data_IF_578975698532
#
_entry.id   IF_578975698532
#
_cell.length_a   1.000
_cell.length_b   1.000
_cell.length_c   1.000
_cell.angle_alpha   90.00
_cell.angle_beta   90.00
_cell.angle_gamma   90.00
#
_symmetry.space_group_name_H-M   'P 1'
#
loop_
_entity.id
_entity.type
_entity.pdbx_description
1 polymer ?
#
# COMPACT_ATOMS: atom_id res chain seq x y z
N UNK A 1 9.71 15.27 52.20
CA UNK A 1 10.06 15.18 50.35
C UNK A 1 11.12 13.45 50.38
N UNK A 2 10.65 13.14 49.18
CA UNK A 2 10.73 11.75 48.99
C UNK A 2 12.38 11.91 48.49
N UNK A 3 13.12 11.77 48.89
CA UNK A 3 14.46 11.43 47.65
C UNK A 3 14.55 10.76 46.82
N UNK A 4 14.78 11.15 45.55
CA UNK A 4 14.20 10.86 44.05
C UNK A 4 15.40 9.92 43.92
N UNK A 5 16.56 9.91 44.26
CA UNK A 5 17.63 9.00 44.16
C UNK A 5 17.07 7.70 44.82
N UNK A 6 16.64 7.64 46.08
CA UNK A 6 16.21 6.79 46.78
C UNK A 6 14.76 5.49 46.05
N UNK A 7 13.98 6.85 45.26
CA UNK A 7 12.33 5.98 44.48
C UNK A 7 13.30 5.48 43.40
N UNK A 8 14.29 5.64 42.71
CA UNK A 8 14.95 5.61 41.36
C UNK A 8 15.57 3.74 42.05
N UNK A 9 16.23 3.67 42.91
CA UNK A 9 16.62 2.87 43.24
C UNK A 9 15.62 1.95 43.52
N UNK A 10 14.29 2.38 44.51
CA UNK A 10 13.70 1.02 44.21
C UNK A 10 12.57 0.48 43.10
N UNK A 11 12.54 1.77 42.20
CA UNK A 11 11.90 1.52 40.73
C UNK A 11 12.93 0.42 40.17
N UNK A 12 14.24 0.96 40.72
CA UNK A 12 15.55 -0.27 39.86
C UNK A 12 15.07 -2.06 40.30
N UNK A 13 14.51 -2.05 41.35
CA UNK A 13 14.75 -3.85 41.89
C UNK A 13 13.32 -4.07 41.62
N UNK A 14 12.27 -3.26 41.53
CA UNK A 14 11.11 -3.66 41.10
C UNK A 14 11.06 -3.82 39.24
N UNK A 15 11.50 -3.54 38.67
CA UNK A 15 11.56 -3.58 37.60
C UNK A 15 12.39 -4.85 36.86
N UNK A 16 13.76 -5.13 37.82
CA UNK A 16 14.10 -6.34 37.86
C UNK A 16 13.68 -7.65 38.06
N UNK A 17 12.47 -7.43 39.16
CA UNK A 17 11.77 -8.83 39.55
C UNK A 17 10.10 -8.75 38.66
N UNK A 18 9.65 -7.56 37.82
CA UNK A 18 8.70 -7.76 37.02
C UNK A 18 9.80 -8.60 35.30
N UNK A 19 10.56 -7.87 35.15
CA UNK A 19 11.74 -8.82 33.85
C UNK A 19 11.53 -10.50 34.59
N UNK A 20 12.11 -10.64 35.81
CA UNK A 20 11.99 -12.57 35.99
C UNK A 20 10.69 -12.85 36.09
N UNK A 21 9.70 -12.53 36.15
CA UNK A 21 8.71 -12.52 36.53
C UNK A 21 8.16 -12.83 34.78
N UNK A 22 8.27 -11.73 33.94
CA UNK A 22 7.81 -12.03 32.73
C UNK A 22 8.62 -13.03 32.00
N UNK A 23 9.88 -13.17 32.31
CA UNK A 23 11.06 -14.13 31.29
C UNK A 23 10.05 -16.00 31.93
N UNK A 24 9.87 -15.41 33.16
CA UNK A 24 8.99 -17.21 33.82
C UNK A 24 7.62 -17.29 33.22
N UNK A 25 7.48 -16.48 32.72
CA UNK A 25 5.45 -16.22 32.70
C UNK A 25 5.90 -17.04 30.42
N UNK A 26 7.24 -16.59 30.05
CA UNK A 26 7.58 -16.32 28.49
C UNK A 26 7.68 -18.26 28.70
N UNK A 27 8.48 -18.63 29.15
CA UNK A 27 8.98 -19.88 29.50
C UNK A 27 7.75 -20.93 29.54
N UNK A 28 6.77 -20.65 30.39
CA UNK A 28 5.57 -21.29 31.02
C UNK A 28 4.44 -21.09 29.69
N UNK A 29 4.56 -20.04 28.49
CA UNK A 29 3.74 -20.11 27.01
C UNK A 29 4.26 -20.67 26.33
N UNK A 30 6.07 -21.37 26.15
CA UNK A 30 6.63 -21.95 25.40
C UNK A 30 5.84 -23.36 25.39
N UNK A 31 5.23 -23.90 27.03
CA UNK A 31 4.75 -25.08 26.86
C UNK A 31 3.20 -24.98 26.88
N UNK A 32 2.27 -23.85 26.40
CA UNK A 32 1.68 -23.71 26.30
C UNK A 32 1.18 -24.12 24.74
N UNK A 33 2.16 -23.57 23.62
CA UNK A 33 3.09 -23.36 22.31
C UNK A 33 2.95 -24.78 22.15
N UNK A 34 3.64 -25.83 22.63
CA UNK A 34 4.13 -26.88 22.81
C UNK A 34 2.58 -28.16 22.43
N UNK A 35 1.45 -27.95 23.84
CA UNK A 35 0.71 -28.44 24.08
C UNK A 35 -0.38 -27.82 22.70
N UNK A 36 -0.60 -26.70 22.61
CA UNK A 36 -1.28 -26.13 21.32
C UNK A 36 -1.15 -27.00 19.96
N UNK A 37 0.34 -27.00 19.82
CA UNK A 37 0.77 -27.86 18.63
C UNK A 37 0.47 -29.07 18.52
N UNK A 38 0.22 -29.94 19.98
CA UNK A 38 -0.13 -31.42 19.48
C UNK A 38 -1.80 -31.74 19.37
N UNK A 39 -2.04 -30.62 20.25
CA UNK A 39 -3.71 -31.31 20.18
C UNK A 39 -4.03 -30.14 19.25
N UNK A 40 -3.72 -29.14 17.85
CA UNK A 40 -4.25 -28.73 17.39
C UNK A 40 -4.98 -27.29 17.54
N UNK A 41 -4.87 -26.80 19.02
CA UNK A 41 -5.73 -26.07 19.37
C UNK A 41 -5.65 -24.43 18.93
N UNK A 42 -6.15 -23.21 18.89
CA UNK A 42 -5.96 -21.66 18.73
C UNK A 42 -4.63 -21.05 19.67
N UNK A 43 -4.08 -20.58 18.83
CA UNK A 43 -3.58 -20.03 19.52
C UNK A 43 -3.83 -18.74 20.54
N UNK A 44 -5.23 -17.78 19.77
CA UNK A 44 -5.69 -16.69 19.90
C UNK A 44 -7.55 -17.23 21.35
N UNK A 45 -7.15 -16.68 22.03
CA UNK A 45 -8.90 -17.10 22.65
C UNK A 45 -9.21 -16.07 23.38
N UNK A 46 -10.14 -15.49 22.45
CA UNK A 46 -10.54 -14.04 22.89
C UNK A 46 -11.47 -14.52 24.08
N UNK A 47 -11.85 -15.11 24.79
CA UNK A 47 -13.30 -15.24 25.76
C UNK A 47 -11.97 -15.26 26.91
N UNK A 48 -10.78 -16.22 27.14
CA UNK A 48 -10.18 -16.25 28.07
C UNK A 48 -9.29 -15.66 28.21
N UNK A 49 -9.00 -14.67 27.35
CA UNK A 49 -8.09 -13.37 27.77
C UNK A 49 -9.26 -12.55 28.17
N UNK A 50 -10.24 -12.07 27.43
CA UNK A 50 -10.98 -11.22 28.38
C UNK A 50 -11.13 -11.26 29.73
N UNK A 51 -11.98 -12.85 30.15
CA UNK A 51 -12.25 -12.91 30.95
C UNK A 51 -10.72 -12.87 32.62
N UNK A 52 -9.41 -13.18 31.91
CA UNK A 52 -8.35 -12.49 33.03
C UNK A 52 -8.08 -11.29 33.06
N UNK A 53 -8.23 -10.56 31.46
CA UNK A 53 -8.06 -9.10 31.66
C UNK A 53 -8.85 -8.32 32.77
N UNK A 54 -9.74 -8.74 32.53
CA UNK A 54 -11.34 -8.42 33.53
C UNK A 54 -11.03 -8.45 35.06
N UNK A 55 -10.64 -10.24 35.42
CA UNK A 55 -9.83 -10.30 36.89
C UNK A 55 -8.62 -9.84 37.54
N UNK A 56 -7.86 -9.53 36.49
CA UNK A 56 -6.48 -8.49 36.64
C UNK A 56 -6.79 -6.74 37.30
N UNK A 57 -8.05 -6.33 35.94
CA UNK A 57 -7.99 -5.32 35.96
C UNK A 57 -8.71 -4.49 37.48
N UNK A 58 -9.99 -5.53 37.84
CA UNK A 58 -10.86 -5.56 38.94
C UNK A 58 -9.78 -5.84 40.26
N UNK A 59 -8.50 -6.61 40.20
CA UNK A 59 -7.58 -6.99 41.13
C UNK A 59 -6.91 -5.38 41.53
N UNK A 60 -7.02 -4.72 40.81
CA UNK A 60 -5.95 -3.36 41.15
C UNK A 60 -6.69 -1.90 41.81
N UNK A 61 -5.98 -1.19 42.40
CA UNK A 61 -6.78 -0.45 43.30
C UNK A 61 -6.65 1.38 42.52
N UNK A 62 -7.79 2.06 42.26
CA UNK A 62 -8.06 2.84 41.44
C UNK A 62 -8.03 2.92 40.04
N UNK A 63 -8.52 3.73 39.20
CA UNK A 63 -8.67 3.91 38.11
C UNK A 63 -7.47 4.34 37.01
N UNK A 64 -6.66 4.48 37.24
CA UNK A 64 -5.38 4.80 37.10
C UNK A 64 -4.59 3.26 36.99
N UNK A 65 -4.18 3.04 37.65
CA UNK A 65 -3.83 1.08 38.13
C UNK A 65 -4.79 0.60 37.23
N UNK A 66 -6.28 0.10 37.74
CA UNK A 66 -7.07 -0.35 36.47
C UNK A 66 -6.64 -0.57 35.18
N UNK A 67 -6.83 0.66 34.42
CA UNK A 67 -6.19 1.16 32.95
C UNK A 67 -4.85 0.37 33.19
N UNK A 68 -4.08 0.94 33.87
CA UNK A 68 -2.48 0.34 33.43
C UNK A 68 -2.17 -1.21 33.58
N UNK A 69 -3.23 -1.87 34.19
CA UNK A 69 -3.10 -3.00 34.42
C UNK A 69 -3.84 -3.89 33.82
N UNK A 70 -5.07 -3.56 33.28
CA UNK A 70 -5.53 -4.05 31.56
C UNK A 70 -4.68 -3.71 30.35
N UNK A 71 -4.19 -2.31 30.30
CA UNK A 71 -2.95 -2.06 29.02
C UNK A 71 -2.23 -2.94 29.57
N UNK A 72 -1.05 -3.27 30.28
CA UNK A 72 0.15 -3.64 30.34
C UNK A 72 -0.04 -5.56 30.18
N UNK A 73 -1.44 -5.92 30.93
CA UNK A 73 -1.14 -7.56 30.66
C UNK A 73 -2.06 -7.81 29.00
N UNK A 74 -2.34 -6.58 28.76
CA UNK A 74 -2.98 -6.97 27.00
C UNK A 74 -2.00 -7.31 25.91
N UNK A 75 -0.62 -6.62 26.96
CA UNK A 75 0.19 -6.33 25.85
C UNK A 75 1.34 -7.67 26.21
N UNK A 76 1.71 -7.79 27.92
CA UNK A 76 1.85 -9.52 27.90
C UNK A 76 1.58 -10.59 27.23
N UNK A 77 0.28 -10.53 26.96
CA UNK A 77 -0.56 -11.39 26.01
C UNK A 77 0.05 -11.27 24.79
N UNK A 78 -0.50 -10.34 23.92
CA UNK A 78 -0.13 -10.19 23.07
C UNK A 78 1.27 -10.81 22.38
N UNK A 79 2.44 -10.47 23.13
CA UNK A 79 3.70 -10.63 23.38
C UNK A 79 3.68 -12.50 23.70
N UNK A 80 2.97 -12.99 24.22
CA UNK A 80 2.85 -14.62 24.56
C UNK A 80 2.12 -15.21 22.97
N UNK A 81 1.04 -15.04 22.51
CA UNK A 81 0.75 -15.03 21.46
C UNK A 81 1.63 -15.12 20.12
N UNK A 82 2.49 -14.24 20.55
CA UNK A 82 3.63 -13.83 18.72
C UNK A 82 4.00 -15.07 19.35
N UNK A 83 5.04 -15.53 20.54
CA UNK A 83 6.01 -16.54 20.85
C UNK A 83 5.72 -17.53 20.43
N UNK A 84 3.92 -17.92 21.06
CA UNK A 84 3.68 -18.97 20.27
C UNK A 84 3.34 -19.44 18.79
N UNK A 85 3.10 -18.15 18.26
CA UNK A 85 2.71 -18.37 16.64
C UNK A 85 4.32 -18.67 16.19
N UNK A 86 5.50 -18.30 16.28
CA UNK A 86 6.45 -18.54 16.14
C UNK A 86 6.80 -20.04 16.21
N UNK A 87 6.69 -20.54 17.44
CA UNK A 87 7.03 -22.00 17.66
C UNK A 87 6.38 -22.87 17.13
N UNK A 88 4.88 -22.47 16.44
CA UNK A 88 3.90 -23.40 15.84
C UNK A 88 4.63 -22.92 14.33
N UNK A 89 4.97 -21.78 13.98
CA UNK A 89 5.51 -21.57 12.53
C UNK A 89 6.75 -22.72 12.56
N UNK A 90 8.10 -22.75 13.34
CA UNK A 90 8.93 -23.56 13.32
C UNK A 90 8.77 -24.92 13.25
N UNK A 91 7.81 -25.39 13.71
CA UNK A 91 7.16 -26.96 14.09
C UNK A 91 6.76 -27.38 12.72
N UNK A 92 6.49 -26.44 11.86
CA UNK A 92 6.15 -26.47 10.37
C UNK A 92 4.60 -26.97 10.72
N UNK A 93 3.76 -25.93 11.53
CA UNK A 93 2.60 -25.90 11.44
C UNK A 93 2.51 -24.48 9.94
N UNK A 94 1.69 -24.76 8.71
CA UNK A 94 1.68 -24.15 8.06
C UNK A 94 0.25 -23.28 7.94
N UNK A 95 0.28 -21.67 7.44
CA UNK A 95 -0.73 -21.07 7.17
C UNK A 95 -1.54 -21.27 5.68
N UNK A 96 -2.79 -20.74 6.00
CA UNK A 96 -3.64 -20.96 5.07
C UNK A 96 -3.15 -20.04 3.86
N UNK A 97 -2.42 -19.61 3.71
CA UNK A 97 -1.85 -18.64 2.34
C UNK A 97 -1.70 -19.59 1.79
N UNK A 98 -2.11 -20.64 1.46
CA UNK A 98 -1.72 -21.39 0.29
C UNK A 98 -1.88 -21.14 -1.08
N UNK A 99 -2.52 -19.74 -1.57
CA UNK A 99 -2.89 -19.66 -2.81
C UNK A 99 -1.43 -19.68 -3.75
N UNK A 100 -0.56 -18.81 -2.81
CA UNK A 100 0.56 -17.71 -4.03
C UNK A 100 1.95 -19.08 -3.96
N UNK A 101 2.39 -18.90 -5.51
CA UNK A 101 3.37 -19.43 -6.13
C UNK A 101 4.67 -18.75 -6.57
N UNK A 102 5.22 -18.81 -6.06
CA UNK A 102 6.52 -18.43 -6.16
C UNK A 102 6.75 -19.04 -7.79
N UNK A 103 7.78 -17.83 -8.82
CA UNK A 103 8.18 -18.61 -9.75
C UNK A 103 9.53 -17.25 -10.12
N UNK A 104 10.19 -18.41 -11.22
CA UNK A 104 11.63 -17.62 -11.51
C UNK A 104 11.52 -16.18 -11.53
N UNK A 105 10.78 -16.00 -12.57
CA UNK A 105 9.98 -14.91 -13.62
C UNK A 105 8.61 -14.72 -13.72
N UNK A 106 8.40 -13.66 -13.69
CA UNK A 106 6.96 -13.36 -14.40
C UNK A 106 6.79 -13.74 -15.94
N UNK A 107 5.57 -14.08 -16.76
CA UNK A 107 6.04 -13.99 -18.05
C UNK A 107 5.29 -12.07 -18.30
N UNK A 108 6.36 -11.79 -18.97
CA UNK A 108 6.25 -10.38 -19.38
C UNK A 108 6.66 -10.15 -20.51
N UNK A 109 6.30 -11.22 -21.53
CA UNK A 109 6.05 -11.11 -22.85
C UNK A 109 4.81 -12.23 -23.83
N UNK A 110 4.61 -11.83 -24.89
CA UNK A 110 3.51 -12.57 -25.32
C UNK A 110 2.63 -12.56 -24.54
N UNK A 111 1.85 -11.30 -23.88
CA UNK A 111 1.23 -11.72 -22.83
C UNK A 111 0.18 -10.15 -23.24
N UNK A 112 -1.06 -10.45 -22.69
CA UNK A 112 -2.23 -9.30 -22.88
C UNK A 112 -2.06 -8.45 -21.53
N UNK A 113 -1.94 -7.08 -21.85
CA UNK A 113 -1.33 -5.62 -21.00
C UNK A 113 -2.58 -4.53 -21.08
N UNK A 114 -3.38 -4.65 -20.16
CA UNK A 114 -4.80 -3.51 -20.18
C UNK A 114 -4.08 -2.38 -19.31
N UNK A 115 -4.67 -0.79 -19.58
CA UNK A 115 -4.48 -0.13 -18.92
C UNK A 115 -5.69 0.80 -19.13
N UNK A 116 -6.10 1.27 -18.07
CA UNK A 116 -6.99 2.86 -17.64
C UNK A 116 -6.65 4.05 -18.42
N UNK A 117 -6.97 4.80 -19.61
CA UNK A 117 -7.16 5.73 -20.34
C UNK A 117 -6.81 5.63 -21.77
N UNK A 118 -5.63 6.76 -21.94
CA UNK A 118 -5.38 6.81 -23.70
C UNK A 118 -3.81 6.22 -23.86
N UNK A 119 -3.39 6.17 -24.84
CA UNK A 119 -2.05 6.23 -25.23
C UNK A 119 -1.15 7.69 -24.99
N UNK A 120 0.05 7.86 -24.38
CA UNK A 120 0.22 9.06 -23.88
C UNK A 120 -0.06 9.49 -22.58
N UNK A 121 -1.33 9.41 -21.88
CA UNK A 121 -1.45 8.84 -20.32
C UNK A 121 -0.13 8.40 -19.50
N UNK A 122 -0.25 9.06 -18.00
CA UNK A 122 0.75 7.99 -17.26
C UNK A 122 0.87 6.55 -17.10
N UNK A 123 -0.56 5.78 -17.38
CA UNK A 123 -0.70 4.12 -16.77
C UNK A 123 -0.22 4.07 -18.48
N UNK A 124 -0.01 4.29 -19.49
CA UNK A 124 0.68 3.72 -20.87
C UNK A 124 2.30 4.20 -20.84
N UNK A 125 3.06 5.21 -20.38
CA UNK A 125 4.06 5.46 -19.95
C UNK A 125 4.67 4.16 -18.89
N UNK A 126 3.75 3.94 -17.54
CA UNK A 126 3.95 3.04 -16.59
C UNK A 126 4.10 1.51 -17.02
N UNK A 127 2.90 1.11 -18.32
CA UNK A 127 3.25 -0.07 -18.92
C UNK A 127 4.22 0.10 -19.70
N UNK A 128 4.97 0.65 -20.44
CA UNK A 128 6.23 0.60 -21.24
C UNK A 128 7.26 0.53 -20.23
N UNK A 129 7.40 0.99 -19.27
CA UNK A 129 9.03 1.45 -18.72
C UNK A 129 8.53 0.26 -17.91
N UNK A 130 7.42 -1.10 -18.19
CA UNK A 130 7.55 -2.51 -16.67
C UNK A 130 7.98 -3.35 -17.87
N UNK A 131 7.16 -3.17 -18.93
CA UNK A 131 6.70 -4.40 -20.02
C UNK A 131 7.80 -4.18 -20.90
N UNK A 132 8.38 -5.05 -22.00
CA UNK A 132 8.59 -5.12 -23.28
C UNK A 132 7.82 -4.58 -24.30
N UNK A 133 8.74 -4.61 -25.83
CA UNK A 133 7.86 -4.12 -26.98
C UNK A 133 7.32 -5.57 -27.47
N UNK A 134 7.20 -6.81 -26.68
CA UNK A 134 6.93 -8.24 -26.92
C UNK A 134 5.40 -8.18 -26.42
N UNK A 135 4.74 -7.16 -26.13
CA UNK A 135 3.35 -7.52 -25.17
C UNK A 135 1.84 -7.23 -26.19
N UNK A 136 1.01 -7.76 -25.77
CA UNK A 136 -0.22 -7.07 -26.56
C UNK A 136 -1.14 -6.01 -25.69
N UNK A 137 -1.24 -5.04 -25.99
CA UNK A 137 -1.50 -3.92 -25.26
C UNK A 137 -2.79 -3.18 -25.47
N UNK A 138 -3.60 -2.99 -25.08
CA UNK A 138 -4.69 -2.04 -25.20
C UNK A 138 -5.41 -1.19 -23.75
N UNK A 139 -6.06 -0.30 -24.10
CA UNK A 139 -6.41 0.83 -23.02
C UNK A 139 -8.26 0.11 -22.76
N UNK A 140 -8.46 0.79 -21.64
CA UNK A 140 -9.91 0.79 -21.16
C UNK A 140 -10.45 1.91 -20.67
N UNK A 141 -11.70 2.89 -20.92
CA UNK A 141 -12.05 3.60 -19.94
C UNK A 141 -11.81 4.06 -18.43
N UNK A 142 -12.23 3.04 -17.68
CA UNK A 142 -12.13 3.20 -16.29
C UNK A 142 -11.60 2.18 -15.89
N UNK A 143 -11.11 2.30 -14.23
CA UNK A 143 -10.48 1.41 -13.45
C UNK A 143 -10.84 -0.13 -13.54
N UNK A 144 -12.35 0.14 -12.96
CA UNK A 144 -13.22 -0.82 -13.10
C UNK A 144 -13.28 -1.54 -13.99
N UNK A 145 -13.50 -1.01 -15.66
CA UNK A 145 -12.75 -2.03 -16.76
C UNK A 145 -11.70 -2.57 -16.76
N UNK A 146 -10.76 -2.33 -16.47
CA UNK A 146 -9.40 -2.54 -16.26
C UNK A 146 -9.50 -3.94 -15.88
N UNK A 147 -9.86 -3.46 -14.29
CA UNK A 147 -9.75 -5.38 -13.29
C UNK A 147 -11.01 -6.03 -14.08
N UNK A 148 -11.83 -5.77 -14.39
CA UNK A 148 -13.14 -7.02 -15.28
C UNK A 148 -11.79 -7.53 -16.20
N UNK A 149 -11.13 -6.73 -17.05
CA UNK A 149 -10.54 -7.65 -18.42
C UNK A 149 -9.53 -8.78 -17.58
N UNK A 150 -8.88 -8.48 -16.31
CA UNK A 150 -8.06 -9.16 -15.77
C UNK A 150 -9.07 -9.98 -15.06
N UNK A 151 -9.89 -9.98 -14.92
CA UNK A 151 -10.38 -11.17 -13.57
C UNK A 151 -11.18 -12.06 -14.99
N UNK A 152 -11.64 -11.76 -15.85
CA UNK A 152 -12.24 -12.42 -17.24
C UNK A 152 -11.51 -13.27 -18.06
N UNK A 153 -10.08 -12.73 -17.46
CA UNK A 153 -8.90 -13.66 -18.28
C UNK A 153 -8.83 -13.29 -19.56
N UNK A 154 -9.30 -11.88 -19.92
CA UNK A 154 -9.13 -11.21 -21.15
C UNK A 154 -7.66 -10.67 -21.48
N UNK A 155 -7.50 -9.92 -20.36
CA UNK A 155 -5.88 -9.67 -20.21
C UNK A 155 -5.12 -10.43 -19.04
N UNK A 156 -4.02 -10.49 -18.99
CA UNK A 156 -3.12 -11.13 -18.28
C UNK A 156 -2.62 -10.08 -16.59
N UNK A 157 -2.61 -8.88 -17.41
CA UNK A 157 -2.05 -8.07 -16.42
C UNK A 157 -3.03 -6.70 -16.62
N UNK A 158 -2.83 -5.88 -15.53
CA UNK A 158 -3.41 -4.51 -15.46
C UNK A 158 -2.49 -3.50 -14.95
N UNK A 159 -2.21 -2.24 -15.42
CA UNK A 159 -1.27 -1.36 -15.18
C UNK A 159 -2.75 0.10 -14.20
N UNK A 160 -2.57 0.20 -13.29
CA UNK A 160 -3.27 0.45 -12.35
C UNK A 160 -2.48 1.98 -11.17
N UNK A 161 -2.54 3.14 -11.26
CA UNK A 161 -2.30 4.21 -10.21
C UNK A 161 -2.89 4.08 -8.69
N UNK A 162 -1.75 3.58 -7.80
CA UNK A 162 -2.39 3.19 -6.72
C UNK A 162 -2.25 4.94 -5.31
N UNK A 163 -1.35 5.28 -5.77
CA UNK A 163 -0.67 6.44 -4.86
C UNK A 163 0.08 7.74 -5.76
N UNK A 164 0.13 8.70 -5.79
CA UNK A 164 0.78 9.91 -6.25
C UNK A 164 1.45 10.73 -5.01
N UNK A 165 2.47 11.15 -4.80
CA UNK A 165 3.40 11.64 -3.60
C UNK A 165 2.60 12.90 -3.60
N UNK A 166 2.15 13.31 -4.58
CA UNK A 166 1.40 15.21 -4.16
C UNK A 166 -0.08 14.73 -3.47
N UNK A 167 -0.97 14.40 -4.14
CA UNK A 167 -2.21 14.04 -3.98
C UNK A 167 -2.88 13.05 -2.90
N UNK A 168 -1.40 11.86 -2.34
CA UNK A 168 -2.22 10.61 -2.11
C UNK A 168 -2.50 9.28 -2.95
N UNK A 169 -3.24 8.46 -2.10
CA UNK A 169 -3.96 7.30 -2.54
C UNK A 169 -4.92 7.55 -3.90
N UNK A 170 -4.73 6.82 -4.50
CA UNK A 170 -6.32 6.59 -5.83
C UNK A 170 -7.38 5.40 -5.28
N UNK A 171 -8.14 6.27 -4.57
CA UNK A 171 -8.82 5.55 -3.51
C UNK A 171 -9.75 4.44 -4.25
N UNK A 172 -10.21 4.24 -5.36
CA UNK A 172 -10.91 3.77 -6.35
C UNK A 172 -10.21 2.33 -6.44
N UNK A 173 -8.90 2.47 -6.33
CA UNK A 173 -7.85 1.11 -6.96
C UNK A 173 -8.49 0.30 -5.26
N UNK A 174 -7.83 0.34 -4.22
CA UNK A 174 -8.82 -0.05 -3.03
C UNK A 174 -9.65 -0.55 -2.89
N UNK A 175 -10.99 0.07 -3.00
CA UNK A 175 -12.17 -0.39 -3.20
C UNK A 175 -12.31 -1.68 -4.15
N UNK A 176 -11.59 -1.25 -5.44
CA UNK A 176 -11.61 -2.42 -6.50
C UNK A 176 -10.98 -3.33 -6.37
N UNK A 177 -9.65 -3.41 -5.39
CA UNK A 177 -8.64 -4.93 -5.21
C UNK A 177 -9.24 -5.49 -4.48
N UNK A 178 -10.50 -4.69 -3.46
CA UNK A 178 -10.89 -5.67 -2.53
C UNK A 178 -12.35 -6.47 -3.09
N UNK A 179 -12.78 -6.03 -3.91
CA UNK A 179 -14.11 -6.34 -4.25
C UNK A 179 -13.57 -7.47 -5.56
N UNK A 180 -12.58 -6.93 -6.46
CA UNK A 180 -11.83 -8.44 -7.11
C UNK A 180 -10.74 -9.49 -6.54
N UNK A 181 -10.92 -10.73 -7.08
CA UNK A 181 -9.57 -11.18 -6.30
C UNK A 181 -8.86 -11.34 -7.18
N UNK A 182 -7.97 -10.24 -7.38
CA UNK A 182 -6.84 -9.75 -8.05
C UNK A 182 -5.37 -9.57 -7.38
N UNK A 183 -4.08 -10.13 -7.66
CA UNK A 183 -3.25 -9.63 -6.85
C UNK A 183 -2.28 -8.81 -7.56
N UNK A 184 -1.42 -8.28 -6.91
CA UNK A 184 -0.41 -7.59 -7.04
C UNK A 184 1.06 -8.14 -7.39
N UNK A 185 1.48 -8.27 -8.67
CA UNK A 185 2.43 -8.62 -8.79
C UNK A 185 3.97 -7.98 -9.38
N UNK A 186 3.70 -6.55 -9.38
CA UNK A 186 4.90 -5.95 -9.81
C UNK A 186 4.24 -4.08 -9.08
N UNK A 187 5.11 -3.60 -8.96
CA UNK A 187 5.17 -2.06 -8.70
C UNK A 187 6.24 -1.30 -9.92
N UNK A 188 5.80 -0.21 -10.52
CA UNK A 188 6.16 1.19 -11.38
C UNK A 188 6.14 2.26 -10.83
N UNK A 189 7.64 2.90 -10.28
CA UNK A 189 7.15 4.48 -10.30
C UNK A 189 7.48 5.13 -11.51
N UNK A 190 6.54 6.04 -11.84
CA UNK A 190 6.85 7.00 -12.93
C UNK A 190 6.72 8.44 -12.18
N UNK A 191 7.81 9.25 -12.34
CA UNK A 191 7.99 10.36 -12.61
C UNK A 191 6.72 11.43 -13.26
N UNK A 192 6.35 12.29 -12.61
CA UNK A 192 5.17 12.74 -12.74
C UNK A 192 5.75 14.29 -13.77
N UNK A 193 6.43 14.39 -14.84
CA UNK A 193 6.99 15.48 -15.76
C UNK A 193 5.76 16.00 -16.28
N UNK A 194 5.85 17.21 -16.40
CA UNK A 194 4.56 17.98 -16.94
C UNK A 194 5.30 19.20 -17.97
N UNK A 195 4.97 18.97 -19.37
CA UNK A 195 5.95 20.14 -20.00
C UNK A 195 4.55 20.99 -20.84
N UNK A 196 4.78 22.11 -21.26
CA UNK A 196 3.99 22.73 -22.21
C UNK A 196 4.16 22.30 -23.89
N UNK A 197 2.90 21.86 -24.27
CA UNK A 197 3.02 21.45 -26.25
C UNK A 197 2.49 22.17 -26.67
N UNK A 198 2.52 22.21 -27.64
CA UNK A 198 1.93 23.46 -29.22
C UNK A 198 2.51 22.86 -30.39
N UNK A 199 1.77 23.04 -31.02
CA UNK A 199 2.19 23.19 -32.71
C UNK A 199 3.31 23.30 -33.28
N UNK A 200 3.66 22.28 -33.93
CA UNK A 200 5.73 22.48 -34.48
C UNK A 200 5.63 23.88 -35.12
N UNK A 201 6.66 24.46 -34.30
CA UNK A 201 6.88 26.02 -34.88
C UNK A 201 6.19 27.36 -34.22
N UNK A 202 5.12 26.66 -33.33
CA UNK A 202 4.71 27.76 -33.05
C UNK A 202 5.65 28.56 -31.87
N UNK A 203 5.16 29.52 -31.63
CA UNK A 203 6.28 30.47 -30.67
C UNK A 203 5.42 30.60 -29.09
N UNK A 204 6.28 31.24 -28.35
CA UNK A 204 5.44 31.38 -26.64
C UNK A 204 4.48 32.61 -26.94
N UNK A 205 4.37 33.20 -27.89
CA UNK A 205 3.98 34.47 -28.05
C UNK A 205 2.74 34.58 -28.75
N UNK A 206 2.69 33.65 -29.53
CA UNK A 206 1.40 33.02 -30.24
C UNK A 206 0.02 32.54 -29.26
N UNK A 207 0.66 32.04 -27.89
CA UNK A 207 -0.21 31.18 -27.37
C UNK A 207 -1.43 32.56 -26.77
N UNK A 208 -2.82 31.89 -26.12
CA UNK A 208 -3.64 32.91 -25.77
C UNK A 208 -3.98 31.83 -24.54
N UNK A 209 -4.43 30.24 -24.85
CA UNK A 209 -4.99 29.25 -23.76
C UNK A 209 -4.25 28.32 -24.19
N UNK A 210 -4.52 27.94 -22.32
CA UNK A 210 -3.77 26.50 -22.47
C UNK A 210 -4.67 25.73 -21.62
N UNK A 211 -4.52 24.19 -22.06
CA UNK A 211 -5.29 23.10 -22.00
C UNK A 211 -4.84 22.48 -20.86
N UNK A 212 -5.40 21.65 -19.47
CA UNK A 212 -5.39 20.39 -18.88
C UNK A 212 -6.11 19.85 -18.12
N UNK A 213 -5.70 18.78 -17.69
CA UNK A 213 -6.47 18.74 -16.08
C UNK A 213 -6.24 19.63 -14.79
N UNK A 214 -7.18 19.77 -14.35
CA UNK A 214 -7.01 20.95 -13.37
C UNK A 214 -6.06 21.13 -12.33
N UNK A 215 -5.81 19.69 -12.15
CA UNK A 215 -4.78 19.20 -10.69
C UNK A 215 -2.99 19.27 -12.18
N UNK A 216 -2.94 19.46 -12.76
CA UNK A 216 -1.63 19.87 -13.74
C UNK A 216 -1.36 21.42 -14.24
N UNK A 217 -2.80 21.82 -14.06
CA UNK A 217 -3.17 23.30 -14.14
C UNK A 217 -2.20 23.66 -13.05
N UNK A 218 -3.13 23.22 -11.32
CA UNK A 218 -2.80 23.64 -10.40
C UNK A 218 -1.27 23.20 -9.87
N UNK A 219 -0.80 22.34 -10.45
CA UNK A 219 1.17 22.04 -10.16
C UNK A 219 2.05 22.68 -11.28
N UNK A 220 1.19 23.94 -12.22
CA UNK A 220 2.11 24.16 -13.35
C UNK A 220 1.53 25.70 -12.99
N UNK A 221 1.00 26.00 -11.89
CA UNK A 221 0.59 27.72 -11.15
C UNK A 221 1.30 28.60 -11.51
N UNK A 222 2.43 28.15 -11.00
CA UNK A 222 3.76 29.61 -10.75
C UNK A 222 3.89 29.97 -11.99
N UNK A 223 4.23 28.83 -12.98
CA UNK A 223 4.47 28.86 -14.78
C UNK A 223 3.66 29.96 -15.18
N UNK A 224 2.10 29.44 -15.18
CA UNK A 224 1.51 30.10 -16.02
C UNK A 224 1.09 31.59 -15.37
N UNK A 225 1.52 32.06 -14.23
CA UNK A 225 1.28 33.57 -13.36
C UNK A 225 2.41 33.99 -13.83
N UNK A 226 3.38 33.22 -14.53
CA UNK A 226 4.54 34.43 -15.44
C UNK A 226 3.96 34.60 -16.67
N UNK A 227 2.79 33.91 -16.98
CA UNK A 227 1.92 34.30 -18.70
C UNK A 227 1.30 34.88 -18.43
N UNK A 228 0.34 36.22 -17.70
CA UNK A 228 -0.82 36.46 -17.47
C UNK A 228 -1.77 36.82 -18.39
N UNK A 229 -1.45 36.62 -19.15
CA UNK A 229 -2.24 36.89 -20.88
C UNK A 229 -2.36 35.31 -21.47
N UNK A 230 -2.34 34.21 -21.02
CA UNK A 230 -3.11 32.84 -20.96
C UNK A 230 -3.87 32.92 -20.33
N UNK A 231 -5.07 32.40 -21.12
CA UNK A 231 -6.69 31.67 -20.42
C UNK A 231 -5.97 29.92 -20.22
N UNK A 232 -6.44 29.62 -18.69
CA UNK A 232 -6.29 28.39 -18.02
C UNK A 232 -7.00 27.62 -18.32
N UNK A 233 -7.44 26.51 -19.15
CA UNK A 233 -9.00 25.87 -19.51
C UNK A 233 -9.05 24.49 -18.98
N UNK A 234 -9.96 24.09 -18.20
CA UNK A 234 -9.45 22.90 -17.64
C UNK A 234 -10.49 21.35 -18.78
N UNK A 235 -9.55 20.26 -18.50
CA UNK A 235 -10.08 19.36 -19.35
C UNK A 235 -10.22 18.11 -18.52
N UNK A 236 -10.45 16.95 -18.69
CA UNK A 236 -10.90 15.80 -18.01
C UNK A 236 -9.62 14.96 -18.09
N UNK A 237 -8.60 14.91 -18.98
CA UNK A 237 -7.44 14.56 -18.71
C UNK A 237 -6.11 15.09 -19.66
N UNK A 238 -4.94 14.98 -19.04
CA UNK A 238 -3.92 15.81 -19.55
C UNK A 238 -3.61 15.05 -21.10
N UNK A 239 -3.54 14.20 -21.63
CA UNK A 239 -3.43 13.26 -22.74
C UNK A 239 -4.51 13.90 -23.73
N UNK A 240 -5.95 13.93 -23.40
CA UNK A 240 -7.14 14.46 -24.08
C UNK A 240 -6.82 15.65 -24.47
N UNK A 241 -6.06 16.33 -23.43
CA UNK A 241 -5.71 18.47 -23.54
C UNK A 241 -4.52 17.99 -25.14
N UNK A 242 -3.58 17.12 -24.88
CA UNK A 242 -2.81 17.37 -25.89
C UNK A 242 -3.43 16.92 -27.44
N UNK A 243 -4.19 15.64 -27.20
CA UNK A 243 -5.11 15.39 -28.49
C UNK A 243 -5.85 16.25 -29.08
N UNK A 244 -6.50 17.14 -28.13
CA UNK A 244 -7.15 18.58 -28.89
C UNK A 244 -6.66 19.58 -29.57
N UNK A 245 -5.12 19.65 -28.84
CA UNK A 245 -4.19 20.68 -29.57
C UNK A 245 -3.70 20.04 -31.21
N UNK A 246 -3.26 18.67 -31.60
CA UNK A 246 -3.29 18.31 -32.60
C UNK A 246 -4.62 17.95 -33.32
N UNK A 247 -6.07 18.04 -32.95
CA UNK A 247 -7.37 17.88 -33.89
C UNK A 247 -7.25 19.04 -33.76
N UNK A 248 -7.39 20.34 -33.53
CA UNK A 248 -7.46 21.29 -33.39
C UNK A 248 -6.89 22.29 -34.21
N UNK A 249 -5.58 22.29 -34.53
CA UNK A 249 -4.70 22.65 -35.15
C UNK A 249 -4.46 24.28 -34.66
N UNK A 250 -5.13 24.93 -34.13
CA UNK A 250 -5.01 26.01 -33.50
C UNK A 250 -3.43 26.61 -32.74
N UNK A 251 -2.89 27.31 -33.41
CA UNK A 251 -1.33 27.76 -32.97
C UNK A 251 -1.40 28.88 -31.90
N UNK A 252 -2.82 29.43 -31.29
CA UNK A 252 -3.24 29.82 -30.12
C UNK A 252 -3.51 28.94 -29.12
N UNK A 253 -3.35 27.81 -29.17
CA UNK A 253 -3.41 27.12 -27.61
C UNK A 253 -2.50 26.23 -27.45
N UNK A 254 -2.36 25.71 -26.56
CA UNK A 254 -1.32 24.92 -26.21
C UNK A 254 -1.74 23.90 -24.78
N UNK A 255 -1.18 22.91 -24.85
CA UNK A 255 -1.40 21.71 -23.76
C UNK A 255 -0.52 21.72 -22.69
N UNK A 256 -0.39 21.12 -21.28
CA UNK A 256 0.12 20.78 -20.76
C UNK A 256 -0.21 19.29 -20.20
N UNK A 257 0.45 18.57 -20.72
CA UNK A 257 0.58 16.79 -20.38
C UNK A 257 2.52 16.33 -20.44
N UNK A 258 2.12 15.18 -20.23
CA UNK A 258 3.28 14.35 -20.32
C UNK A 258 4.10 14.65 -21.82
N UNK A 259 5.43 14.52 -21.86
CA UNK A 259 6.45 14.39 -23.21
C UNK A 259 5.82 12.92 -24.53
N UNK A 260 5.03 12.01 -23.22
CA UNK A 260 4.94 11.56 -24.64
C UNK A 260 3.75 11.51 -25.00
N UNK A 261 3.05 12.34 -24.29
CA UNK A 261 1.56 12.63 -25.33
C UNK A 261 1.83 13.73 -26.25
N UNK A 262 2.93 14.54 -26.63
CA UNK A 262 3.44 15.17 -27.17
C UNK A 262 4.05 14.65 -28.24
N UNK A 263 4.73 13.58 -28.35
CA UNK A 263 5.07 12.51 -29.17
C UNK A 263 4.51 11.84 -29.91
N UNK A 264 3.21 11.23 -29.63
CA UNK A 264 2.24 10.72 -30.04
C UNK A 264 1.75 11.24 -30.61
N UNK A 265 1.84 12.55 -30.62
CA UNK A 265 0.65 13.59 -31.31
C UNK A 265 1.41 14.14 -32.29
N UNK A 266 2.75 14.50 -32.28
CA UNK A 266 3.37 14.99 -32.84
C UNK A 266 3.16 16.76 -32.90
N UNK A 267 3.55 16.86 -31.30
CA UNK A 267 3.89 18.25 -30.80
C UNK A 267 4.91 18.40 -30.18
N UNK A 268 4.94 19.45 -30.38
CA UNK A 268 6.15 19.88 -29.70
C UNK A 268 6.45 20.64 -28.31
N UNK A 269 7.66 20.44 -27.88
CA UNK A 269 7.71 20.77 -26.33
C UNK A 269 8.42 22.57 -26.31
N UNK A 270 7.51 23.37 -26.08
CA UNK A 270 7.82 24.54 -26.23
C UNK A 270 8.00 25.18 -24.84
N UNK A 271 8.35 24.48 -23.67
CA UNK A 271 8.85 24.85 -22.37
C UNK A 271 8.94 23.52 -21.32
N UNK A 272 9.77 23.03 -20.62
CA UNK A 272 10.13 22.34 -20.06
C UNK A 272 10.11 22.54 -18.20
N UNK A 273 10.26 21.44 -17.36
CA UNK A 273 10.36 21.95 -15.98
C UNK A 273 9.22 23.25 -15.34
N UNK A 274 7.87 23.47 -16.34
CA UNK A 274 7.42 24.06 -15.86
C UNK A 274 6.18 23.74 -14.10
N UNK A 275 6.65 22.50 -14.01
CA UNK A 275 6.01 21.85 -12.72
C UNK A 275 7.37 22.08 -11.74
N UNK A 276 6.90 22.87 -10.49
CA UNK A 276 7.95 22.85 -9.08
C UNK A 276 8.29 22.07 -8.52
N UNK A 277 7.29 20.91 -8.40
CA UNK A 277 7.51 19.65 -8.18
C UNK A 277 8.50 18.35 -8.77
N UNK A 278 9.82 18.57 -8.57
CA UNK A 278 10.51 17.89 -8.51
C UNK A 278 10.52 15.93 -8.47
N UNK A 279 9.39 15.90 -7.53
CA UNK A 279 9.76 14.75 -6.32
C UNK A 279 8.04 14.21 -6.62
N UNK A 280 7.68 14.64 -7.72
CA UNK A 280 6.05 14.42 -7.70
C UNK A 280 6.32 12.87 -9.21
N UNK A 281 6.09 11.87 -8.20
CA UNK A 281 5.89 10.35 -8.45
C UNK A 281 4.66 9.93 -8.03
N UNK A 282 4.22 8.90 -9.38
CA UNK A 282 2.72 8.12 -9.44
C UNK A 282 3.15 6.87 -9.12
N UNK A 283 2.98 6.15 -8.11
CA UNK A 283 3.17 4.89 -8.23
C UNK A 283 2.03 3.59 -8.78
N UNK A 284 2.40 3.06 -9.76
CA UNK A 284 1.89 1.82 -10.53
C UNK A 284 1.93 0.74 -9.17
N UNK A 285 0.67 0.16 -9.46
CA UNK A 285 0.96 -1.40 -9.31
C UNK A 285 0.29 -1.87 -10.60
N UNK A 286 0.99 -3.57 -11.18
CA UNK A 286 0.66 -4.47 -11.91
C UNK A 286 -0.21 -5.47 -11.37
N UNK A 287 -1.38 -5.66 -11.78
CA UNK A 287 -2.51 -6.92 -10.83
C UNK A 287 -2.31 -7.66 -12.31
N UNK A 288 -2.42 -9.17 -11.57
CA UNK A 288 -3.16 -10.51 -12.32
C UNK A 288 -4.17 -11.02 -10.92
N UNK A 289 -4.68 -12.03 -12.23
CA UNK A 289 -5.76 -12.82 -11.62
C UNK A 289 -4.97 -14.26 -10.75
N UNK A 290 -3.88 -14.16 -10.88
CA UNK A 290 -2.86 -15.57 -10.24
C UNK A 290 -2.03 -15.05 -9.31
N UNK A 291 -2.16 -15.84 -8.40
CA UNK A 291 -1.60 -15.34 -7.37
C UNK A 291 -0.08 -15.75 -7.17
N UNK A 292 0.96 -14.89 -7.61
CA UNK A 292 2.31 -15.30 -8.49
C UNK A 292 2.83 -14.64 -7.64
N UNK A 293 4.01 -14.94 -7.29
CA UNK A 293 5.20 -13.87 -7.04
C UNK A 293 7.04 -14.44 -7.55
N UNK A 294 7.20 -12.91 -7.71
CA UNK A 294 8.96 -13.89 -7.95
C UNK A 294 9.96 -14.12 -6.89
N UNK A 295 11.52 -14.83 -6.70
CA UNK A 295 12.08 -15.11 -5.85
C UNK A 295 12.74 -13.70 -5.58
N UNK A 296 12.73 -12.85 -6.27
CA UNK A 296 13.22 -11.11 -5.78
C UNK A 296 12.50 -10.53 -5.28
N UNK A 297 11.40 -10.58 -5.07
CA UNK A 297 10.17 -9.88 -4.77
C UNK A 297 10.61 -9.44 -3.00
N UNK A 298 10.24 -8.35 -2.68
CA UNK A 298 10.86 -8.04 -1.73
C UNK A 298 10.22 -6.64 -0.99
N UNK A 299 8.54 -6.69 -1.11
CA UNK A 299 7.55 -6.01 -1.11
C UNK A 299 6.20 -6.44 -1.05
N UNK A 300 5.45 -6.40 0.16
CA UNK A 300 4.16 -6.98 0.59
C UNK A 300 3.37 -6.42 1.15
N UNK A 301 2.02 -5.91 0.12
CA UNK A 301 0.27 -5.88 0.50
C UNK A 301 -0.16 -6.17 1.37
N UNK A 302 -0.52 -5.84 2.08
CA UNK A 302 -1.59 -7.07 3.21
C UNK A 302 -2.76 -6.24 3.57
N UNK A 303 -4.52 -6.19 3.27
CA UNK A 303 -5.30 -5.88 3.56
C UNK A 303 -5.61 -6.32 5.00
N UNK A 304 -6.46 -5.65 6.10
CA UNK A 304 -7.25 -6.60 7.42
C UNK A 304 -8.22 -5.38 7.80
N UNK A 305 -9.24 -6.13 8.55
CA UNK A 305 -10.10 -5.42 9.19
C UNK A 305 -10.50 -5.75 10.84
N UNK A 306 -10.58 -4.68 11.38
CA UNK A 306 -10.45 -4.87 12.97
C UNK A 306 -11.82 -4.59 13.49
N UNK A 307 -11.98 -4.77 14.71
CA UNK A 307 -13.25 -3.66 15.53
C UNK A 307 -12.56 -2.67 15.39
N UNK A 308 -13.64 -1.70 15.95
CA UNK A 308 -13.42 -0.33 15.85
C UNK A 308 -13.54 -0.55 17.71
N UNK A 309 -12.45 -0.96 18.45
CA UNK A 309 -11.75 -0.79 19.89
C UNK A 309 -10.63 -0.41 20.26
N UNK A 310 -10.14 0.53 21.05
CA UNK A 310 -8.94 1.01 21.24
C UNK A 310 -7.75 -0.05 21.46
N UNK A 311 -6.71 0.77 21.20
CA UNK A 311 -5.59 -0.24 21.09
C UNK A 311 -5.37 -1.50 19.75
N UNK A 312 -6.85 -1.68 19.43
CA UNK A 312 -6.66 -2.86 18.07
C UNK A 312 -5.71 -2.85 17.00
N UNK A 313 -5.59 -1.80 16.23
CA UNK A 313 -4.78 -1.56 15.55
C UNK A 313 -2.76 -1.36 16.06
N UNK A 314 -2.45 -0.95 17.34
CA UNK A 314 -1.75 -1.12 17.74
C UNK A 314 -1.13 -2.41 17.99
N UNK A 315 -2.20 -3.33 18.89
CA UNK A 315 -1.81 -4.84 18.47
C UNK A 315 -1.48 -5.66 17.33
N UNK A 316 -2.36 -5.13 16.61
CA UNK A 316 -2.36 -5.41 15.06
C UNK A 316 -0.87 -5.16 14.11
N UNK A 317 -0.55 -4.30 14.26
CA UNK A 317 0.98 -3.48 13.82
C UNK A 317 2.04 -4.16 14.93
N UNK A 318 1.76 -4.07 15.78
CA UNK A 318 2.84 -4.79 16.76
C UNK A 318 3.40 -6.54 16.20
N UNK A 319 2.50 -6.70 15.52
CA UNK A 319 2.97 -8.31 14.64
C UNK A 319 4.53 -7.65 13.86
N UNK A 320 4.60 -6.86 13.48
CA UNK A 320 5.64 -6.43 12.24
C UNK A 320 7.08 -6.13 13.53
N UNK A 321 6.99 -5.19 14.03
CA UNK A 321 7.82 -5.05 15.04
C UNK A 321 8.19 -6.43 15.71
N UNK A 322 7.88 -7.15 16.19
CA UNK A 322 8.48 -8.52 17.12
C UNK A 322 8.99 -9.60 16.12
N UNK A 323 8.63 -9.22 14.69
CA UNK A 323 8.97 -9.88 13.52
C UNK A 323 10.60 -9.38 13.02
N UNK A 324 10.47 -7.77 13.17
CA UNK A 324 11.17 -7.22 12.54
C UNK A 324 11.46 -6.66 11.46
N UNK A 325 9.85 -6.87 11.04
CA UNK A 325 9.92 -5.79 9.59
C UNK A 325 9.68 -4.42 9.78
N UNK A 326 9.85 -3.73 9.06
CA UNK A 326 9.89 -2.73 8.55
C UNK A 326 8.02 -2.45 7.40
N UNK A 327 7.39 -1.42 7.89
CA UNK A 327 6.20 -0.93 7.46
C UNK A 327 6.80 0.29 6.46
N UNK A 328 6.71 0.44 5.13
CA UNK A 328 6.84 1.17 3.99
C UNK A 328 5.35 2.17 3.83
N UNK A 329 3.83 1.41 4.37
CA UNK A 329 3.11 2.17 4.20
C UNK A 329 1.77 1.80 5.41
N UNK A 330 0.98 2.83 5.20
CA UNK A 330 -0.30 2.31 6.41
C UNK A 330 -1.29 3.57 5.65
N UNK A 331 -2.60 2.71 5.01
CA UNK A 331 -3.83 3.52 4.74
C UNK A 331 -4.84 2.71 5.80
N UNK A 332 -5.48 3.69 5.94
CA UNK A 332 -6.97 3.37 5.99
C UNK A 332 -8.81 3.66 5.19
N UNK A 333 -9.16 2.53 4.75
CA UNK A 333 -10.21 2.87 4.40
C UNK A 333 -12.12 2.69 5.27
N UNK A 334 -12.95 3.43 5.18
CA UNK A 334 -13.98 3.28 5.64
C UNK A 334 -14.50 2.07 4.85
N UNK A 335 -15.21 0.84 5.73
CA UNK A 335 -15.97 -0.56 5.52
C UNK A 335 -17.34 0.14 4.80
N UNK A 336 -17.91 0.23 3.77
CA UNK A 336 -19.26 0.27 3.41
C UNK A 336 -20.40 -0.51 3.72
N UNK A 337 -21.55 -0.04 4.24
CA UNK A 337 -22.23 -0.88 4.83
C UNK A 337 -21.67 -1.23 6.78
N UNK A 338 -20.92 -0.85 6.91
CA UNK A 338 -20.61 -1.15 8.18
C UNK A 338 -19.93 0.66 8.96
N UNK A 339 -20.86 1.10 10.33
CA UNK A 339 -20.55 2.23 10.54
C UNK A 339 -19.21 2.30 11.55
N UNK A 340 -18.13 2.99 11.31
CA UNK A 340 -16.78 3.07 12.53
C UNK A 340 -16.42 1.59 12.00
N UNK A 341 -16.07 0.87 11.12
CA UNK A 341 -15.28 -0.01 11.14
C UNK A 341 -14.19 0.13 9.42
N UNK A 342 -13.23 -0.25 10.07
CA UNK A 342 -12.16 0.28 8.70
C UNK A 342 -11.36 -0.95 8.81
N UNK A 343 -10.79 -1.08 6.51
CA UNK A 343 -10.15 -1.59 6.59
C UNK A 343 -8.85 -1.21 6.67
N UNK A 344 -7.45 -1.77 6.83
CA UNK A 344 -6.20 -1.33 6.73
C UNK A 344 -5.94 -1.77 5.79
N UNK A 345 -4.96 -0.99 4.81
CA UNK A 345 -3.62 -1.63 4.03
C UNK A 345 -2.30 -1.30 4.27
N UNK A 346 -1.38 -2.36 4.61
CA UNK A 346 -0.17 -2.40 4.86
C UNK A 346 0.90 -2.51 3.60
N UNK A 347 1.58 -1.73 3.40
CA UNK A 347 2.91 -1.97 2.45
C UNK A 347 4.25 -2.42 3.90
N UNK A 348 4.55 -4.10 3.59
CA UNK A 348 6.37 -4.15 4.40
C UNK A 348 7.38 -4.44 3.71
N UNK A 349 8.20 -4.31 4.36
CA UNK A 349 9.38 -5.14 3.81
C UNK A 349 9.35 -6.70 3.63
N UNK A 350 9.29 -7.94 2.51
CA UNK A 350 9.92 -8.89 2.81
C UNK A 350 9.31 -9.77 1.66
N UNK A 351 10.05 -11.07 1.94
CA UNK A 351 9.26 -12.35 0.68
C UNK A 351 8.10 -13.03 1.72
N UNK A 352 7.32 -13.55 0.92
CA UNK A 352 6.12 -14.33 1.43
C UNK A 352 7.36 -16.03 1.94
N UNK A 353 8.18 -16.08 1.52
CA UNK A 353 8.79 -17.46 1.85
C UNK A 353 9.73 -17.28 3.55
N UNK A 354 9.76 -15.99 3.96
CA UNK A 354 10.69 -15.26 5.11
C UNK A 354 10.12 -15.88 6.24
N UNK A 355 10.96 -16.92 7.41
CA UNK A 355 10.29 -16.83 9.04
C UNK A 355 9.51 -15.88 9.67
N UNK A 356 10.10 -14.60 9.19
CA UNK A 356 9.63 -13.72 10.07
C UNK A 356 8.38 -13.11 9.26
N UNK A 357 8.37 -13.54 8.27
CA UNK A 357 7.15 -12.80 7.24
C UNK A 357 6.00 -13.82 7.18
N UNK A 358 5.81 -15.27 7.37
CA UNK A 358 4.94 -15.80 7.07
C UNK A 358 4.84 -16.26 8.95
N UNK A 359 5.44 -15.79 10.30
CA UNK A 359 5.22 -15.49 11.44
C UNK A 359 4.70 -14.58 11.54
N UNK A 360 4.39 -13.41 11.16
CA UNK A 360 3.58 -11.83 11.29
C UNK A 360 2.30 -11.99 10.43
N UNK A 361 2.42 -12.84 9.73
CA UNK A 361 1.16 -13.17 8.77
C UNK A 361 -0.13 -13.64 9.30
N UNK A 362 0.30 -14.98 10.08
CA UNK A 362 -0.21 -15.81 10.84
C UNK A 362 -1.10 -14.82 12.13
N UNK A 363 -0.12 -14.36 12.66
CA UNK A 363 -0.72 -13.58 13.61
C UNK A 363 -1.66 -12.38 13.15
N UNK A 364 -1.33 -11.54 12.28
CA UNK A 364 -2.33 -11.31 11.41
C UNK A 364 -3.86 -11.30 11.65
N UNK A 365 -3.51 -12.79 10.50
CA UNK A 365 -4.74 -14.07 10.29
C UNK A 365 -5.37 -14.52 11.20
N UNK A 366 -4.66 -14.37 12.53
CA UNK A 366 -5.60 -15.13 13.61
C UNK A 366 -6.27 -14.15 14.64
N UNK A 367 -6.20 -12.88 14.62
CA UNK A 367 -6.47 -11.35 15.12
C UNK A 367 -7.03 -10.61 14.98
N UNK A 368 -6.98 -10.97 12.89
CA UNK A 368 -7.97 -9.96 12.03
C UNK A 368 -9.62 -10.67 12.22
N UNK A 369 -10.44 -9.48 11.67
CA UNK A 369 -11.67 -10.30 11.51
C UNK A 369 -11.78 -10.54 9.80
N UNK A 370 -11.24 -10.12 9.04
CA UNK A 370 -10.42 -10.33 8.20
C UNK A 370 -9.64 -10.25 7.41
N UNK A 371 -8.61 -10.77 6.76
CA UNK A 371 -7.21 -10.45 6.34
C UNK A 371 -6.89 -11.04 4.91
N UNK A 372 -6.71 -10.56 4.12
CA UNK A 372 -5.94 -11.19 2.84
C UNK A 372 -4.34 -10.41 2.10
N UNK A 373 -3.87 -11.48 1.46
CA UNK A 373 -2.27 -10.87 1.47
C UNK A 373 -3.42 -10.39 -0.42
N UNK A 374 -2.21 -9.28 -0.50
CA UNK A 374 -2.98 -8.22 -1.75
C UNK A 374 -1.34 -8.88 -2.66
N UNK A 375 -0.50 -9.32 -2.56
CA UNK A 375 0.38 -9.37 -3.22
C UNK A 375 2.21 -9.58 -2.75
N UNK A 376 3.01 -9.98 -3.53
CA UNK A 376 4.25 -10.23 -2.68
C UNK A 376 4.90 -9.63 -4.45
N UNK A 377 5.81 -8.99 -4.21
CA UNK A 377 6.44 -8.31 -5.02
C UNK A 377 7.70 -7.37 -5.26
N UNK A 378 8.37 -7.62 -6.31
CA UNK A 378 9.52 -6.56 -6.92
C UNK A 378 8.90 -5.20 -6.75
N UNK A 379 10.01 -4.12 -6.40
CA UNK A 379 10.10 -2.62 -7.00
C UNK A 379 11.05 -2.93 -8.00
N UNK A 380 10.65 -2.51 -9.81
CA UNK A 380 11.57 -1.59 -10.41
C UNK A 380 11.95 -0.30 -9.23
N UNK A 381 13.61 0.13 -9.44
CA UNK A 381 13.93 1.30 -8.38
C UNK A 381 13.53 2.04 -9.98
N UNK A 382 13.65 3.08 -10.14
CA UNK A 382 13.73 4.33 -11.07
C UNK A 382 14.88 4.12 -11.42
N UNK A 383 15.27 4.30 -13.28
CA UNK A 383 16.44 4.79 -13.84
C UNK A 383 15.97 6.48 -13.89
#
# INVERSE_FOLDING_TARGET
MTDLQECRKEIDIIDKEILRLFEKRMKVCENVAEYKIHTGKKVLDPKREQDKITVLKDSAHGEFNELGAQELFQQIMAISRKRQYQLLTKNGVENDIKDYKMVDALPLTGVNVVFQGVEGAYSYAAMRAYFSDAINSYHVKTFRDAMEEVASGKADYAVLPIENSTEGIVTDIYDLLTEYQLYIVGEQGMKVEHVLLGIPGTSLEEIKTVYSHPQALAQCKKYLESHPDWKAVKTENTAGAAKKIHEELDRTQAAIASRAAGELYGLSVMAENICYNEENVTRFIIVSAHPVYEKSAAKISVSFELPHESGTLYHMLSHFIYNGLSMTKIESRPITGKKWEYRFFVDFEGNLEEPAVKNALRGLEAEANRMRVLGNYGQQEEE
#
